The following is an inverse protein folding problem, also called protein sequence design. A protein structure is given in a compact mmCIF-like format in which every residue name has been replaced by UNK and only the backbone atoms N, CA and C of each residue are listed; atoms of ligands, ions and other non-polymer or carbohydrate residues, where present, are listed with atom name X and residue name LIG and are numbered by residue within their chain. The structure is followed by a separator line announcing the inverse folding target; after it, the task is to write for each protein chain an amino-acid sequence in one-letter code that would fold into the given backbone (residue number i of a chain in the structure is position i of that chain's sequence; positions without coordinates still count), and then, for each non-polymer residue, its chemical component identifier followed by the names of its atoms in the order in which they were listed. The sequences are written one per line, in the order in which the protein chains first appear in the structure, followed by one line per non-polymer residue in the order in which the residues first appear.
data_IF_558487371651
#
_entry.id   IF_558487371651
#
_cell.length_a   1.000
_cell.length_b   1.000
_cell.length_c   1.000
_cell.angle_alpha   90.00
_cell.angle_beta   90.00
_cell.angle_gamma   90.00
#
_symmetry.space_group_name_H-M   'P 1'
#
loop_
_entity.id
_entity.type
_entity.pdbx_description
1 polymer ?
#
# COMPACT_ATOMS: atom_id res chain seq x y z
N UNK A 1 -37.98 -52.00 19.92
CA UNK A 1 -37.03 -52.10 21.53
C UNK A 1 -35.77 -51.90 20.76
N UNK A 2 -34.93 -53.09 20.38
CA UNK A 2 -33.67 -53.39 19.73
C UNK A 2 -33.58 -52.35 18.96
N UNK A 3 -34.15 -52.34 17.75
CA UNK A 3 -34.32 -51.57 16.58
C UNK A 3 -34.51 -49.78 17.20
N UNK A 4 -35.28 -49.72 17.80
CA UNK A 4 -35.38 -48.07 18.43
C UNK A 4 -34.12 -47.35 18.65
N UNK A 5 -32.85 -48.34 19.81
CA UNK A 5 -31.85 -48.36 20.17
C UNK A 5 -31.28 -48.63 19.32
N UNK A 6 -30.74 -49.05 18.28
CA UNK A 6 -29.98 -49.30 16.79
C UNK A 6 -30.18 -47.59 16.31
N UNK A 7 -31.48 -47.67 16.00
CA UNK A 7 -31.47 -46.08 15.63
C UNK A 7 -31.13 -45.36 16.11
N UNK A 8 -31.55 -44.97 17.99
CA UNK A 8 -31.15 -43.80 18.12
C UNK A 8 -29.44 -43.66 18.02
N UNK A 9 -28.91 -45.20 18.96
CA UNK A 9 -26.99 -45.04 18.52
C UNK A 9 -27.08 -44.79 16.76
N UNK A 10 -27.48 -45.16 15.83
CA UNK A 10 -26.97 -44.44 14.47
C UNK A 10 -27.43 -42.97 14.39
N UNK A 11 -28.49 -42.70 14.73
CA UNK A 11 -28.70 -41.31 15.02
C UNK A 11 -27.61 -39.68 15.93
N UNK A 12 -27.17 -40.62 16.96
CA UNK A 12 -26.08 -39.86 17.34
C UNK A 12 -24.53 -39.96 16.66
N UNK A 13 -24.67 -41.14 16.07
CA UNK A 13 -23.25 -41.52 15.61
C UNK A 13 -23.21 -40.60 14.33
N UNK A 14 -24.29 -40.17 13.72
CA UNK A 14 -24.82 -39.35 12.06
C UNK A 14 -24.41 -38.03 12.66
N UNK A 15 -25.05 -37.60 14.26
CA UNK A 15 -24.94 -36.11 14.57
C UNK A 15 -23.29 -35.93 14.70
N UNK A 16 -22.63 -36.67 15.34
CA UNK A 16 -21.39 -36.46 15.67
C UNK A 16 -20.35 -36.85 14.79
N UNK A 17 -20.42 -37.30 13.56
CA UNK A 17 -19.99 -37.79 12.02
C UNK A 17 -20.36 -36.12 11.24
N UNK A 18 -21.26 -36.00 11.63
CA UNK A 18 -21.80 -33.75 10.61
C UNK A 18 -20.99 -33.04 11.82
N UNK A 19 -21.05 -33.30 12.98
CA UNK A 19 -20.67 -32.36 13.84
C UNK A 19 -19.00 -31.83 13.84
N UNK A 20 -18.03 -32.95 13.28
CA UNK A 20 -16.89 -33.13 13.81
C UNK A 20 -16.42 -32.80 12.03
N UNK A 21 -17.33 -33.07 11.05
CA UNK A 21 -17.38 -32.71 9.59
C UNK A 21 -17.03 -31.17 9.63
N UNK A 22 -18.10 -30.73 10.13
CA UNK A 22 -18.08 -29.01 10.18
C UNK A 22 -16.96 -28.62 11.08
N UNK A 23 -16.61 -29.01 12.11
CA UNK A 23 -15.24 -28.58 12.74
C UNK A 23 -14.15 -28.40 11.89
N UNK A 24 -13.90 -29.86 11.00
CA UNK A 24 -12.70 -29.78 10.34
C UNK A 24 -12.60 -28.41 9.03
N UNK A 25 -13.85 -28.34 8.64
CA UNK A 25 -14.52 -27.64 7.40
C UNK A 25 -13.96 -25.86 7.57
N UNK A 26 -14.19 -25.91 9.22
CA UNK A 26 -13.96 -24.53 9.83
C UNK A 26 -12.66 -24.13 9.99
N UNK A 27 -11.78 -25.17 9.97
CA UNK A 27 -9.94 -24.94 10.40
C UNK A 27 -9.09 -25.01 8.65
N UNK A 28 -10.09 -25.22 7.67
CA UNK A 28 -9.88 -24.75 6.32
C UNK A 28 -8.60 -23.33 5.86
N UNK A 29 -9.81 -22.41 6.70
CA UNK A 29 -9.53 -21.15 6.13
C UNK A 29 -8.23 -20.69 7.05
N UNK A 30 -8.25 -21.37 8.40
CA UNK A 30 -6.97 -21.25 9.10
C UNK A 30 -5.89 -21.84 8.50
N UNK A 31 -5.81 -22.92 7.95
CA UNK A 31 -4.84 -23.94 7.61
C UNK A 31 -4.46 -22.95 6.11
N UNK A 32 -5.25 -22.65 5.11
CA UNK A 32 -4.92 -21.13 4.11
C UNK A 32 -3.79 -19.96 4.92
N UNK A 33 -4.46 -19.30 5.79
CA UNK A 33 -3.87 -18.21 6.57
C UNK A 33 -2.51 -18.83 7.51
N UNK A 34 -2.16 -19.74 7.51
CA UNK A 34 -1.44 -20.06 8.28
C UNK A 34 0.00 -20.41 6.91
N UNK A 35 -0.26 -21.17 5.71
CA UNK A 35 0.40 -21.63 4.78
C UNK A 35 1.13 -20.26 4.19
N UNK A 36 0.53 -18.67 4.07
CA UNK A 36 0.35 -17.70 4.00
C UNK A 36 1.09 -17.12 4.72
N UNK A 37 0.97 -16.67 5.78
CA UNK A 37 1.86 -16.50 7.18
C UNK A 37 1.12 -14.66 7.32
N UNK A 38 -0.29 -15.23 7.12
CA UNK A 38 -0.76 -14.31 7.77
C UNK A 38 -0.94 -13.33 8.92
N UNK A 39 -0.67 -11.92 9.13
CA UNK A 39 -0.27 -11.49 10.27
C UNK A 39 -1.31 -11.92 11.72
N UNK A 40 -2.73 -11.99 11.01
CA UNK A 40 -3.50 -12.34 12.42
C UNK A 40 -4.61 -13.63 12.14
N UNK A 41 -3.02 -14.78 12.23
CA UNK A 41 -3.92 -16.31 12.45
C UNK A 41 -4.61 -16.45 13.38
N UNK A 42 -4.00 -15.69 14.52
CA UNK A 42 -5.21 -15.78 15.89
C UNK A 42 -6.45 -15.64 15.64
N UNK A 43 -6.98 -14.50 15.23
CA UNK A 43 -8.30 -14.05 14.81
C UNK A 43 -8.91 -14.81 13.78
N UNK A 44 -8.11 -15.59 12.90
CA UNK A 44 -9.06 -16.24 11.78
C UNK A 44 -8.90 -17.52 12.74
N UNK A 45 -8.65 -18.26 13.50
CA UNK A 45 -8.71 -19.57 14.48
C UNK A 45 -10.07 -19.23 15.42
N UNK A 46 -9.88 -17.82 16.49
CA UNK A 46 -10.93 -17.05 16.94
C UNK A 46 -12.11 -17.24 16.65
N UNK A 47 -12.36 -16.68 14.85
CA UNK A 47 -13.47 -16.48 14.19
C UNK A 47 -13.89 -17.60 14.00
N UNK A 48 -13.23 -18.55 13.23
CA UNK A 48 -13.88 -20.28 12.91
C UNK A 48 -14.86 -21.04 14.62
N UNK A 49 -14.64 -20.36 15.21
CA UNK A 49 -15.11 -20.81 17.00
C UNK A 49 -16.52 -19.79 17.06
N UNK A 50 -16.04 -18.31 16.49
CA UNK A 50 -17.62 -17.39 16.88
C UNK A 50 -18.20 -17.89 15.47
N UNK A 51 -17.73 -17.89 13.98
CA UNK A 51 -18.65 -18.28 12.68
C UNK A 51 -19.40 -19.51 13.31
N UNK A 52 -19.25 -20.66 14.15
CA UNK A 52 -20.20 -21.54 14.57
C UNK A 52 -21.37 -20.85 15.71
N UNK A 53 -21.12 -19.70 16.38
CA UNK A 53 -21.51 -19.41 17.09
C UNK A 53 -23.29 -18.55 16.21
N UNK A 54 -22.29 -17.89 15.03
CA UNK A 54 -23.01 -16.65 13.64
C UNK A 54 -23.84 -17.49 13.18
N UNK A 55 -24.23 -19.10 13.06
CA UNK A 55 -24.72 -19.57 12.01
C UNK A 55 -23.78 -19.68 11.03
N UNK A 56 -22.73 -19.74 10.59
CA UNK A 56 -21.53 -19.83 9.70
C UNK A 56 -21.71 -18.61 8.90
N UNK A 57 -22.62 -17.52 9.13
CA UNK A 57 -22.74 -16.36 8.43
C UNK A 57 -21.20 -15.79 7.92
N UNK A 58 -20.82 -15.60 8.58
CA UNK A 58 -19.23 -14.77 8.69
C UNK A 58 -17.61 -15.91 8.18
N UNK A 59 -17.77 -17.01 7.74
CA UNK A 59 -17.50 -18.11 7.46
C UNK A 59 -16.99 -17.44 6.27
N UNK A 60 -17.38 -17.36 5.37
CA UNK A 60 -17.46 -17.01 3.49
C UNK A 60 -16.58 -16.15 3.42
N UNK A 61 -16.84 -14.65 4.78
CA UNK A 61 -16.17 -13.85 4.53
C UNK A 61 -14.73 -14.01 5.05
N UNK A 62 -14.54 -14.87 6.29
CA UNK A 62 -13.15 -15.15 6.60
C UNK A 62 -12.43 -15.67 5.47
N UNK A 63 -12.87 -16.91 5.11
CA UNK A 63 -12.28 -17.41 3.66
C UNK A 63 -11.83 -17.12 2.75
N UNK A 64 -12.63 -15.41 2.34
CA UNK A 64 -12.27 -14.15 1.31
C UNK A 64 -10.81 -13.62 1.94
N UNK A 65 -10.93 -13.54 3.39
CA UNK A 65 -9.86 -12.42 3.94
C UNK A 65 -8.87 -13.64 3.72
N UNK A 66 -8.70 -14.63 4.18
CA UNK A 66 -7.47 -16.13 4.27
C UNK A 66 -7.11 -16.02 2.90
N UNK A 67 -8.03 -15.85 1.69
CA UNK A 67 -7.07 -15.64 0.70
C UNK A 67 -6.74 -14.15 -0.24
N UNK A 68 -6.91 -13.47 0.79
CA UNK A 68 -6.64 -11.75 -0.12
C UNK A 68 -5.71 -11.53 0.17
N UNK A 69 -4.86 -12.26 1.21
CA UNK A 69 -3.42 -11.82 1.87
C UNK A 69 -2.55 -12.52 0.77
N UNK A 70 -1.49 -11.96 0.42
CA UNK A 70 -0.28 -11.97 -0.23
C UNK A 70 0.96 -11.48 0.32
N UNK A 71 2.24 -12.43 0.50
CA UNK A 71 3.69 -12.02 1.50
C UNK A 71 3.93 -11.15 0.86
N UNK A 72 3.63 -10.87 -0.76
CA UNK A 72 4.59 -9.99 -1.63
C UNK A 72 3.93 -8.84 -1.35
N UNK A 73 2.81 -8.27 -1.02
CA UNK A 73 2.42 -7.26 -1.10
C UNK A 73 1.34 -6.73 0.04
N UNK A 74 1.60 -7.67 1.34
CA UNK A 74 0.64 -7.64 2.25
C UNK A 74 -0.66 -7.32 2.08
N UNK A 75 -1.54 -6.50 2.98
CA UNK A 75 -3.28 -5.48 2.06
C UNK A 75 -2.93 -5.10 1.33
N UNK A 76 -2.09 -4.99 0.70
CA UNK A 76 -2.31 -4.01 -1.15
C UNK A 76 -2.10 -2.87 -0.14
N UNK A 77 -2.08 -2.18 0.73
CA UNK A 77 -1.48 -0.48 1.26
C UNK A 77 -0.02 -0.18 1.55
N UNK A 78 0.73 -1.32 1.92
CA UNK A 78 2.08 -1.34 2.11
C UNK A 78 2.62 -1.31 1.52
N UNK A 79 2.56 -1.14 0.06
CA UNK A 79 3.42 -0.85 -1.35
C UNK A 79 3.02 0.71 -1.62
N UNK A 80 2.29 1.25 -1.17
CA UNK A 80 1.66 2.45 -1.51
C UNK A 80 2.24 3.58 -0.32
N UNK A 81 2.62 2.94 0.72
CA UNK A 81 3.23 4.12 1.84
C UNK A 81 4.74 4.24 1.56
N UNK A 82 5.26 3.19 1.02
CA UNK A 82 6.77 3.22 -0.15
C UNK A 82 6.87 4.10 -1.37
N UNK A 83 5.66 3.78 -1.93
CA UNK A 83 6.21 4.85 -3.33
C UNK A 83 5.52 6.08 -2.79
N UNK A 84 5.03 6.52 -1.65
CA UNK A 84 4.45 7.33 -1.36
C UNK A 84 5.61 8.23 -0.71
N UNK A 85 6.35 7.89 0.24
CA UNK A 85 7.61 8.34 0.94
C UNK A 85 8.95 8.86 -0.28
N UNK A 86 8.65 7.90 -1.44
CA UNK A 86 9.91 8.33 -2.25
C UNK A 86 9.11 9.30 -3.76
N UNK A 87 8.20 9.47 -3.46
CA UNK A 87 7.25 10.58 -4.32
C UNK A 87 7.80 11.98 -3.65
N UNK A 88 7.49 12.09 -2.16
CA UNK A 88 7.82 13.46 -1.15
C UNK A 88 9.27 13.38 -1.58
N UNK A 89 10.12 12.82 -1.25
CA UNK A 89 11.51 13.27 -1.13
C UNK A 89 11.74 13.91 -2.65
N UNK A 90 11.50 13.02 -3.75
CA UNK A 90 11.16 13.55 -5.22
C UNK A 90 11.18 15.07 -5.58
N UNK A 91 9.89 15.14 -5.01
CA UNK A 91 9.38 16.64 -4.78
C UNK A 91 10.21 17.23 -4.24
N UNK A 92 10.12 17.36 -2.79
CA UNK A 92 11.67 18.45 -2.27
C UNK A 92 12.75 18.71 -2.78
N UNK A 93 12.95 17.20 -3.72
CA UNK A 93 14.63 17.58 -4.40
C UNK A 93 14.28 18.61 -5.91
N UNK A 94 13.06 18.07 -6.07
CA UNK A 94 12.69 19.45 -7.49
C UNK A 94 12.32 21.04 -7.07
N UNK A 95 12.11 20.88 -5.82
CA UNK A 95 11.64 22.63 -5.35
C UNK A 95 12.42 23.20 -5.07
N UNK A 96 13.91 22.52 -4.45
CA UNK A 96 15.32 23.16 -4.39
C UNK A 96 15.83 23.25 -5.23
N UNK A 97 16.19 22.31 -6.58
CA UNK A 97 16.71 22.69 -7.87
C UNK A 97 15.87 23.40 -8.72
N UNK A 98 14.10 23.78 -8.71
CA UNK A 98 14.09 25.08 -9.22
C UNK A 98 14.42 26.09 -8.49
N UNK A 99 14.78 26.52 -6.95
CA UNK A 99 15.27 27.82 -6.63
C UNK A 99 16.03 27.64 -7.06
N UNK A 100 17.09 26.86 -6.98
CA UNK A 100 18.66 27.39 -6.97
C UNK A 100 18.72 27.84 -8.36
N UNK A 101 17.78 27.30 -9.59
CA UNK A 101 17.97 27.67 -11.09
C UNK A 101 17.68 29.26 -11.23
N UNK A 102 16.87 29.46 -10.03
CA UNK A 102 16.04 30.82 -10.08
C UNK A 102 16.77 31.76 -10.10
N UNK A 103 17.98 31.23 -8.91
CA UNK A 103 18.49 32.26 -8.39
C UNK A 103 19.84 32.50 -9.48
N UNK A 104 20.71 31.14 -10.36
CA UNK A 104 21.44 31.31 -10.92
C UNK A 104 20.97 32.44 -12.01
N UNK A 105 19.55 32.18 -12.65
CA UNK A 105 19.43 33.13 -13.72
C UNK A 105 18.81 34.49 -13.18
N UNK A 106 18.67 34.44 -12.05
CA UNK A 106 18.58 36.56 -11.40
C UNK A 106 19.95 36.77 -11.10
N UNK A 107 21.13 36.00 -10.79
CA UNK A 107 22.55 36.56 -11.14
C UNK A 107 23.18 36.61 -12.43
N UNK A 108 22.74 35.75 -13.14
CA UNK A 108 23.23 35.68 -14.86
C UNK A 108 22.38 36.96 -15.62
N UNK A 109 21.26 37.27 -15.00
CA UNK A 109 20.84 38.50 -15.73
C UNK A 109 21.46 40.00 -15.38
N UNK A 110 21.82 39.94 -14.08
CA UNK A 110 22.09 41.29 -13.39
C UNK A 110 23.78 41.29 -13.83
N UNK A 111 24.35 40.19 -14.12
CA UNK A 111 25.35 40.18 -14.40
C UNK A 111 25.90 40.79 -16.28
N UNK A 112 24.87 40.12 -16.65
CA UNK A 112 24.47 40.60 -18.24
C UNK A 112 23.82 41.90 -18.67
N UNK A 113 23.34 42.45 -17.58
CA UNK A 113 22.76 43.85 -17.66
C UNK A 113 24.08 44.51 -17.49
N UNK A 114 24.73 44.28 -16.04
CA UNK A 114 26.41 45.01 -16.39
C UNK A 114 27.12 45.25 -17.34
N UNK A 115 26.96 43.94 -18.15
CA UNK A 115 28.05 43.94 -19.44
C UNK A 115 27.23 44.32 -20.59
N UNK A 116 26.15 45.13 -20.33
CA UNK A 116 25.42 45.78 -21.49
C UNK A 116 24.40 46.84 -21.51
N UNK A 117 25.76 47.71 -20.74
CA UNK A 117 25.58 49.05 -21.39
C UNK A 117 26.57 50.54 -20.25
N UNK A 118 27.29 51.18 -20.97
CA UNK A 118 27.75 51.72 -22.57
C UNK A 118 28.83 51.73 -22.76
N UNK A 119 29.16 51.16 -23.92
CA UNK A 119 30.46 51.47 -24.92
C UNK A 119 30.07 52.23 -26.05
N UNK A 120 29.48 53.55 -25.76
CA UNK A 120 28.84 54.49 -26.94
C UNK A 120 28.91 55.88 -26.34
N UNK A 121 30.90 56.65 -25.49
CA UNK A 121 31.02 57.96 -25.95
C UNK A 121 32.64 57.58 -26.20
N UNK A 122 33.26 57.33 -26.93
CA UNK A 122 34.33 57.61 -27.65
C UNK A 122 34.51 57.41 -28.98
N UNK A 123 33.91 58.32 -30.02
CA UNK A 123 34.43 58.68 -31.11
C UNK A 123 33.87 59.90 -31.48
N UNK A 124 33.50 61.12 -31.28
CA UNK A 124 33.82 62.43 -32.42
C UNK A 124 34.42 63.69 -31.76
N UNK A 125 35.32 63.59 -30.80
CA UNK A 125 36.08 64.77 -30.46
C UNK A 125 37.10 64.89 -31.47
N UNK A 126 37.17 64.91 -32.99
CA UNK A 126 38.26 64.61 -33.96
C UNK A 126 37.77 65.36 -35.15
N UNK A 127 36.24 66.62 -35.56
CA UNK A 127 36.27 67.17 -36.79
C UNK A 127 35.84 68.28 -36.36
N UNK A 128 36.81 69.25 -35.60
CA UNK A 128 36.65 70.59 -35.13
C UNK A 128 38.15 71.23 -35.14
N UNK A 129 39.42 70.75 -35.80
CA UNK A 129 40.64 71.13 -36.19
C UNK A 129 40.68 70.86 -37.37
N UNK A 130 40.04 71.62 -38.24
CA UNK A 130 40.92 71.79 -40.23
C UNK A 130 39.61 72.74 -40.89
N UNK A 131 40.02 73.95 -40.49
CA UNK A 131 39.94 75.03 -41.30
C UNK A 131 38.27 75.47 -42.01
#
# INVERSE_FOLDING_TARGET
MFLDYFALGLLIFVALVIFYGIIVIHDIPYEIAKERNHPHQDAIHVSGWVSLFTLHAIWPFLWIWATLWRKDRGWGFAKLEEEQHDIHHRVDILIDQVSTLQEEIAQLKQAGAEQNSPEKETNNVQDQEAK
#
